data_IF_963258937270
#
_entry.id   IF_963258937270
#
_cell.length_a   1.000
_cell.length_b   1.000
_cell.length_c   1.000
_cell.angle_alpha   90.00
_cell.angle_beta   90.00
_cell.angle_gamma   90.00
#
_symmetry.space_group_name_H-M   'P 1'
#
loop_
_entity.id
_entity.type
_entity.pdbx_description
1 polymer ?
#
# COMPACT_ATOMS: atom_id res chain seq x y z
N UNK A 1 6.45 6.11 8.35
CA UNK A 1 6.26 5.18 7.48
C UNK A 1 6.07 4.26 7.71
N UNK A 2 6.87 3.65 8.45
CA UNK A 2 7.03 2.29 8.71
C UNK A 2 5.58 1.41 9.37
N UNK A 3 4.99 2.63 10.59
CA UNK A 3 3.74 2.48 11.21
C UNK A 3 2.91 2.40 10.62
N UNK A 4 2.82 3.43 9.20
CA UNK A 4 1.39 2.80 7.80
C UNK A 4 1.62 1.87 7.19
N UNK A 5 2.74 1.07 6.87
CA UNK A 5 3.39 -0.08 6.44
C UNK A 5 2.39 -1.13 6.98
N UNK A 6 3.10 -0.96 8.30
CA UNK A 6 2.58 -2.57 9.36
C UNK A 6 1.17 -1.66 9.76
N UNK A 7 0.41 -0.85 9.67
CA UNK A 7 -0.76 -0.70 9.79
C UNK A 7 -1.80 -1.51 9.10
N UNK A 8 -2.97 -2.54 9.63
CA UNK A 8 -3.42 -3.53 9.02
C UNK A 8 -4.33 -3.37 8.17
N UNK A 9 -4.13 -3.95 6.78
CA UNK A 9 -4.49 -4.02 5.48
C UNK A 9 -5.83 -4.82 5.30
N UNK A 10 -6.68 -4.74 4.61
CA UNK A 10 -7.56 -5.53 4.41
C UNK A 10 -7.21 -6.60 3.47
N UNK A 11 -6.20 -6.22 2.53
CA UNK A 11 -5.29 -7.23 1.25
C UNK A 11 -5.81 -7.70 0.54
N UNK A 12 -6.83 -7.26 -0.14
CA UNK A 12 -7.97 -7.56 -0.83
C UNK A 12 -7.18 -8.35 -2.52
N UNK A 13 -6.58 -7.13 -2.98
CA UNK A 13 -5.60 -7.22 -3.88
C UNK A 13 -4.59 -8.21 -4.11
N UNK A 14 -3.85 -8.01 -2.94
CA UNK A 14 -3.19 -9.05 -2.88
C UNK A 14 -3.64 -10.05 -2.60
N UNK A 15 -4.61 -10.23 -2.07
CA UNK A 15 -5.24 -11.51 -1.92
C UNK A 15 -5.79 -12.74 -3.01
N UNK A 16 -6.37 -11.54 -3.86
CA UNK A 16 -6.85 -11.88 -5.07
C UNK A 16 -5.83 -12.26 -5.89
N UNK A 17 -4.92 -11.59 -6.61
CA UNK A 17 -3.83 -12.10 -7.09
C UNK A 17 -3.35 -13.60 -7.04
N UNK A 18 -2.71 -14.00 -5.42
CA UNK A 18 -2.44 -14.93 -5.33
C UNK A 18 -3.48 -16.11 -5.36
N UNK A 19 -4.97 -15.95 -5.43
CA UNK A 19 -5.90 -16.63 -5.53
C UNK A 19 -5.76 -17.15 -6.74
N UNK A 20 -5.98 -16.28 -7.76
CA UNK A 20 -6.08 -16.60 -9.14
C UNK A 20 -4.57 -17.29 -9.68
N UNK A 21 -3.32 -17.44 -8.93
CA UNK A 21 -2.19 -17.28 -9.35
C UNK A 21 -2.18 -19.19 -9.19
N UNK A 22 -3.19 -19.39 -7.93
CA UNK A 22 -3.29 -20.39 -7.39
C UNK A 22 -3.90 -21.27 -8.12
N UNK A 23 -5.54 -20.81 -8.57
CA UNK A 23 -6.28 -21.51 -9.41
C UNK A 23 -5.94 -21.77 -10.60
N UNK A 24 -4.80 -20.66 -11.32
CA UNK A 24 -4.34 -21.04 -12.97
C UNK A 24 -3.28 -21.63 -12.96
N UNK A 25 -1.87 -22.04 -11.81
CA UNK A 25 -0.93 -23.09 -11.51
C UNK A 25 -0.93 -23.80 -11.16
N UNK A 26 -2.27 -23.38 -10.17
CA UNK A 26 -2.19 -24.95 -9.26
C UNK A 26 -1.32 -25.06 -7.79
N UNK A 27 -0.16 -24.17 -7.91
CA UNK A 27 0.48 -23.58 -6.70
C UNK A 27 1.51 -21.98 -6.74
N UNK A 28 1.06 -21.48 -5.90
CA UNK A 28 1.92 -19.82 -5.50
C UNK A 28 3.56 -20.10 -5.58
N UNK A 29 4.13 -19.57 -6.89
CA UNK A 29 5.98 -19.33 -7.19
C UNK A 29 5.62 -17.80 -6.27
N UNK A 30 7.18 -17.90 -6.04
CA UNK A 30 8.37 -17.01 -5.62
C UNK A 30 7.50 -15.47 -6.15
N UNK A 31 7.26 -15.78 -7.61
CA UNK A 31 7.19 -14.79 -8.60
C UNK A 31 5.79 -14.09 -8.15
N UNK A 32 5.09 -14.71 -8.14
CA UNK A 32 3.43 -14.44 -7.73
C UNK A 32 3.30 -13.69 -6.57
N UNK A 33 4.28 -14.17 -5.46
CA UNK A 33 4.09 -13.54 -4.16
C UNK A 33 4.70 -12.25 -3.69
N UNK A 34 5.83 -11.95 -5.00
CA UNK A 34 6.28 -10.44 -5.20
C UNK A 34 5.72 -9.67 -6.14
N UNK A 35 4.98 -10.25 -7.04
CA UNK A 35 3.80 -9.50 -7.37
C UNK A 35 2.88 -9.04 -6.80
N UNK A 36 2.35 -9.78 -5.40
CA UNK A 36 1.29 -9.45 -4.73
C UNK A 36 1.99 -8.70 -4.06
N UNK A 37 3.13 -8.99 -3.12
CA UNK A 37 3.92 -7.77 -2.96
C UNK A 37 3.95 -6.28 -3.01
N UNK A 38 4.46 -6.31 -4.41
CA UNK A 38 4.56 -5.23 -5.43
C UNK A 38 3.15 -4.21 -5.31
N UNK A 39 2.12 -4.95 -5.53
CA UNK A 39 0.80 -4.49 -5.71
C UNK A 39 0.23 -3.77 -4.28
N UNK A 40 0.36 -4.21 -3.22
CA UNK A 40 -0.15 -4.06 -1.86
C UNK A 40 1.17 -2.58 -1.67
N UNK A 41 2.33 -2.21 -2.31
CA UNK A 41 3.17 -1.88 -1.91
C UNK A 41 2.79 -0.46 -2.78
N UNK A 42 1.91 -0.60 -4.04
CA UNK A 42 1.46 0.13 -5.00
C UNK A 42 0.29 0.52 -4.97
N UNK A 43 -0.60 0.02 -3.58
CA UNK A 43 -1.79 0.12 -3.19
C UNK A 43 -1.69 1.26 -1.95
N UNK A 44 -0.84 0.87 -1.35
CA UNK A 44 0.05 2.05 -0.08
C UNK A 44 0.50 2.97 -0.49
N UNK A 45 1.04 3.69 -1.57
CA UNK A 45 1.37 4.80 -2.42
C UNK A 45 0.36 5.63 -2.59
N UNK A 46 -0.50 4.88 -3.32
CA UNK A 46 -1.76 5.78 -3.21
C UNK A 46 -2.39 6.17 -2.61
N UNK A 47 -2.68 5.36 -1.42
CA UNK A 47 -3.50 5.73 -0.99
C UNK A 47 -2.88 7.39 0.53
N UNK A 48 -1.17 6.96 0.34
CA UNK A 48 -0.60 8.47 0.97
C UNK A 48 -1.08 9.53 0.35
N UNK A 49 -0.82 9.40 -1.36
CA UNK A 49 -1.26 10.31 -1.66
C UNK A 49 -2.75 11.16 -2.03
N UNK A 50 -3.80 10.20 -1.91
CA UNK A 50 -5.31 10.25 -1.44
C UNK A 50 -5.31 10.69 -0.36
N UNK A 51 -4.77 10.51 0.56
CA UNK A 51 -4.61 11.02 2.27
C UNK A 51 -3.99 12.68 2.30
N UNK A 52 -3.23 13.16 1.36
CA UNK A 52 -3.07 14.49 1.34
C UNK A 52 -3.99 15.01 0.72
N UNK A 53 -4.83 14.56 -0.52
CA UNK A 53 -5.61 14.87 -1.66
C UNK A 53 -7.02 15.35 -0.92
N UNK A 54 -7.36 14.17 -0.43
CA UNK A 54 -8.34 14.34 0.91
C UNK A 54 -8.79 15.04 2.37
N UNK A 55 -7.92 15.40 2.37
CA UNK A 55 -7.14 16.27 4.06
C UNK A 55 -7.54 15.45 5.10
N UNK A 56 -7.43 14.24 4.75
CA UNK A 56 -8.32 13.13 5.51
C UNK A 56 -7.85 13.61 7.51
N UNK A 57 -8.70 13.22 7.50
CA UNK A 57 -8.72 13.61 9.49
C UNK A 57 -7.90 12.46 10.35
N UNK A 58 -8.35 10.86 9.58
CA UNK A 58 -7.83 9.67 10.02
C UNK A 58 -7.51 8.50 9.29
N UNK A 59 -6.17 7.56 9.26
CA UNK A 59 -6.45 6.71 8.74
C UNK A 59 -6.19 5.53 9.36
N UNK A 60 -7.65 4.33 9.39
CA UNK A 60 -6.99 2.90 10.29
C UNK A 60 -7.11 3.37 11.61
N UNK A 61 -7.67 4.28 12.10
CA UNK A 61 -7.59 5.34 13.39
C UNK A 61 -6.16 5.58 13.96
N UNK A 62 -5.26 5.78 12.87
CA UNK A 62 -4.43 6.63 12.93
C UNK A 62 -3.95 7.51 12.57
N UNK A 63 -3.47 8.72 12.95
CA UNK A 63 -3.34 10.33 12.29
C UNK A 63 -2.87 9.96 11.06
N UNK A 64 -3.17 10.60 9.74
CA UNK A 64 -2.59 10.83 8.75
C UNK A 64 -0.90 11.56 8.77
N UNK A 65 -0.52 10.29 7.42
CA UNK A 65 1.20 11.13 7.70
C UNK A 65 1.61 12.57 7.07
N UNK A 66 0.35 13.23 7.01
CA UNK A 66 -0.01 14.73 6.41
C UNK A 66 -0.04 15.67 7.20
N UNK A 67 -0.92 15.17 8.35
CA UNK A 67 -0.70 15.69 10.09
C UNK A 67 0.28 15.57 10.71
N UNK A 68 0.65 14.42 10.75
CA UNK A 68 2.16 13.90 11.65
C UNK A 68 3.29 14.57 10.45
N UNK A 69 3.45 15.26 9.97
CA UNK A 69 4.51 15.67 8.57
C UNK A 69 4.04 16.52 7.84
N UNK A 70 4.63 17.47 7.15
CA UNK A 70 3.72 18.14 6.26
C UNK A 70 3.30 17.60 4.71
N UNK A 71 2.44 18.15 4.31
CA UNK A 71 2.20 17.54 2.54
C UNK A 71 2.77 17.45 2.06
N UNK A 72 4.29 18.17 1.97
CA UNK A 72 5.73 17.40 1.25
C UNK A 72 5.86 16.67 1.76
N UNK A 73 6.09 16.14 2.36
CA UNK A 73 6.77 14.29 2.90
C UNK A 73 5.80 13.31 2.47
N UNK A 74 4.48 13.81 2.80
CA UNK A 74 3.89 13.17 2.58
C UNK A 74 3.75 12.56 1.15
N UNK A 75 4.19 13.59 0.11
CA UNK A 75 3.71 13.52 -1.37
C UNK A 75 5.20 12.14 -1.34
N UNK A 76 6.14 13.27 -1.39
CA UNK A 76 7.81 12.29 -1.38
C UNK A 76 7.75 10.94 -0.98
N UNK A 77 6.99 10.49 0.56
CA UNK A 77 6.75 9.50 0.90
C UNK A 77 5.98 8.18 -0.27
N UNK A 78 4.80 9.30 -1.03
CA UNK A 78 4.15 8.32 -1.61
C UNK A 78 4.75 7.82 -2.87
N UNK A 79 5.61 8.77 -3.51
CA UNK A 79 6.49 9.13 -4.82
C UNK A 79 7.54 8.26 -4.54
N UNK A 80 8.34 7.72 -3.57
CA UNK A 80 9.18 6.93 -3.19
C UNK A 80 8.57 5.15 -3.24
N UNK A 81 7.28 5.21 -2.97
CA UNK A 81 7.14 3.64 -2.28
C UNK A 81 6.71 3.42 -3.90
N UNK A 82 5.80 4.37 -4.91
CA UNK A 82 5.40 4.42 -5.97
C UNK A 82 6.71 3.64 -6.86
N UNK A 83 7.38 4.12 -6.73
CA UNK A 83 9.21 4.21 -7.66
C UNK A 83 9.31 2.63 -6.96
N UNK A 84 9.48 2.31 -5.53
CA UNK A 84 9.79 0.96 -4.69
C UNK A 84 9.05 0.14 -5.66
N UNK A 85 7.32 0.08 -6.08
CA UNK A 85 6.56 -1.12 -6.20
C UNK A 85 7.04 -1.54 -7.82
#
# INVERSE_FOLDING_TARGET
>A
IIDYINAPGKYLRAGLCLYLAKEVEGHISKGKLYLAASIEVLHLATLIHDDVIDEADLRRTLEPFHKTYTNKIAIYAGDYLLAYA
#
